data_IF_103382826871
#
_entry.id   IF_103382826871
#
_cell.length_a   1.000
_cell.length_b   1.000
_cell.length_c   1.000
_cell.angle_alpha   90.00
_cell.angle_beta   90.00
_cell.angle_gamma   90.00
#
_symmetry.space_group_name_H-M   'P 1'
#
loop_
_entity.id
_entity.type
_entity.pdbx_description
1 polymer ?
#
# COMPACT_ATOMS: atom_id res chain seq x y z
N UNK A 1 14.32 -5.74 -5.99
CA UNK A 1 13.76 -4.08 -5.39
C UNK A 1 15.34 -3.62 -4.99
N UNK A 2 15.99 -2.60 -5.37
CA UNK A 2 16.65 -1.89 -3.71
C UNK A 2 15.56 -1.56 -2.83
N UNK A 3 16.26 -1.29 -2.09
CA UNK A 3 14.96 -0.80 -0.48
C UNK A 3 14.84 0.85 -0.81
N UNK A 4 15.39 1.68 -1.44
CA UNK A 4 15.07 2.64 -2.17
C UNK A 4 13.59 2.91 -2.80
N UNK A 5 13.44 1.37 -4.44
CA UNK A 5 12.41 1.27 -4.86
C UNK A 5 10.94 1.09 -4.14
N UNK A 6 11.51 0.37 -2.35
CA UNK A 6 10.66 -0.16 -2.03
C UNK A 6 9.94 1.04 -1.06
N UNK A 7 10.74 1.78 -1.37
CA UNK A 7 10.25 3.00 -0.10
C UNK A 7 9.45 4.12 -0.62
N UNK A 8 9.78 4.03 -2.38
CA UNK A 8 9.10 5.05 -3.29
C UNK A 8 7.63 3.96 -3.70
N UNK A 9 7.62 2.63 -3.84
CA UNK A 9 6.90 2.04 -3.87
C UNK A 9 5.48 1.84 -2.78
N UNK A 10 6.25 2.44 -1.50
CA UNK A 10 5.58 2.23 -0.39
C UNK A 10 4.76 3.90 -0.29
N UNK A 11 5.14 4.97 -0.27
CA UNK A 11 4.44 6.33 -1.05
C UNK A 11 3.24 6.10 -1.70
N UNK A 12 3.75 5.54 -2.96
CA UNK A 12 2.76 5.23 -4.14
C UNK A 12 1.36 4.84 -4.03
N UNK A 13 1.89 3.79 -2.68
CA UNK A 13 0.75 2.81 -2.43
C UNK A 13 -0.52 3.57 -1.41
N UNK A 14 0.53 4.25 -0.42
CA UNK A 14 -0.04 5.17 0.66
C UNK A 14 -0.86 6.67 -0.39
N UNK A 15 -0.23 6.96 -1.14
CA UNK A 15 -1.07 7.66 -1.81
C UNK A 15 -2.54 7.27 -2.75
N UNK A 16 -2.53 6.27 -3.24
CA UNK A 16 -3.50 4.89 -4.05
C UNK A 16 -4.08 5.11 -2.76
N UNK A 17 -3.78 4.50 -1.35
CA UNK A 17 -5.12 4.34 -0.61
C UNK A 17 -5.75 5.16 0.12
N UNK A 18 -5.10 6.40 0.14
CA UNK A 18 -5.64 7.76 0.28
C UNK A 18 -6.69 8.61 -0.51
N UNK A 19 -6.30 8.16 -2.18
CA UNK A 19 -7.62 7.90 -3.05
C UNK A 19 -8.91 7.56 -2.51
N UNK A 20 -8.48 6.07 -2.69
CA UNK A 20 -9.63 5.28 -2.95
C UNK A 20 -10.16 5.02 -1.64
N UNK A 21 -9.42 5.84 -0.51
CA UNK A 21 -10.74 5.83 0.76
C UNK A 21 -12.13 6.92 0.64
N UNK A 22 -10.67 8.29 0.22
CA UNK A 22 -12.06 9.38 -0.22
C UNK A 22 -13.12 9.06 -1.63
N UNK A 23 -12.64 8.28 -2.26
CA UNK A 23 -14.11 7.83 -3.34
C UNK A 23 -14.68 6.76 -2.30
N UNK A 24 -14.42 5.68 -1.25
CA UNK A 24 -15.47 5.15 -0.49
C UNK A 24 -16.74 5.82 0.00
N UNK A 25 -16.11 7.72 0.35
CA UNK A 25 -17.26 8.05 1.16
C UNK A 25 -18.46 8.70 -0.06
N UNK A 26 -17.91 8.47 -1.46
CA UNK A 26 -19.03 8.18 -2.48
C UNK A 26 -20.11 7.09 -2.78
N UNK A 27 -20.06 6.12 -1.92
CA UNK A 27 -21.01 5.14 -1.72
C UNK A 27 -20.74 4.53 -2.88
N UNK A 28 -19.28 4.08 -3.85
CA UNK A 28 -18.88 3.05 -4.66
C UNK A 28 -18.24 1.70 -3.76
N UNK A 29 -19.15 0.72 -4.05
CA UNK A 29 -18.60 -0.52 -3.50
C UNK A 29 -17.24 -0.89 -4.19
N UNK A 30 -17.34 -0.68 -5.57
CA UNK A 30 -16.24 -0.85 -6.56
C UNK A 30 -14.46 -0.88 -6.21
N UNK A 31 -14.16 -0.17 -5.31
CA UNK A 31 -12.86 0.12 -4.77
C UNK A 31 -12.62 -0.44 -3.16
N UNK A 32 -14.05 -1.62 -2.94
CA UNK A 32 -13.07 -2.18 -1.54
C UNK A 32 -12.76 -3.20 -1.99
N UNK A 33 -12.48 -4.37 -3.09
CA UNK A 33 -11.65 -4.79 -3.42
C UNK A 33 -10.19 -4.34 -3.57
N UNK A 34 -9.72 -3.56 -4.25
CA UNK A 34 -8.67 -2.44 -4.65
C UNK A 34 -8.22 -1.70 -3.34
N UNK A 35 -9.01 -2.07 -2.31
CA UNK A 35 -8.53 -1.04 -1.07
C UNK A 35 -7.57 -2.50 0.02
N UNK A 36 -8.34 -3.50 -0.27
CA UNK A 36 -7.81 -4.81 0.53
C UNK A 36 -6.24 -5.28 -0.26
N UNK A 37 -6.09 -5.15 -1.56
CA UNK A 37 -4.98 -5.49 -2.03
C UNK A 37 -3.95 -4.40 -2.27
N UNK A 38 -3.87 -3.34 -1.95
CA UNK A 38 -2.78 -2.13 -1.34
C UNK A 38 -2.40 -2.19 0.04
N UNK A 39 -3.35 -2.65 0.96
CA UNK A 39 -2.93 -2.88 2.11
C UNK A 39 -2.91 -3.93 2.32
N UNK A 40 -2.88 -5.29 1.72
CA UNK A 40 -1.78 -6.05 1.43
C UNK A 40 -0.49 -6.09 0.96
N UNK A 41 -0.44 -4.94 -0.08
CA UNK A 41 0.69 -5.22 -0.98
C UNK A 41 1.58 -4.10 0.31
N UNK A 42 1.04 -3.15 1.11
CA UNK A 42 2.04 -2.28 1.78
C UNK A 42 2.42 -3.44 2.89
N UNK A 43 1.26 -4.45 3.49
CA UNK A 43 2.00 -5.03 4.44
C UNK A 43 3.43 -5.83 4.17
N UNK A 44 3.30 -6.52 2.91
CA UNK A 44 4.66 -7.18 1.69
C UNK A 44 5.47 -6.70 2.33
N UNK A 45 5.32 -5.27 1.72
CA UNK A 45 6.71 -4.54 1.52
C UNK A 45 7.36 -3.99 3.13
N UNK A 46 6.77 -3.80 3.72
CA UNK A 46 6.71 -3.16 5.31
C UNK A 46 7.38 -5.03 5.80
N UNK A 47 7.37 -5.70 5.91
CA UNK A 47 7.70 -7.07 6.30
C UNK A 47 8.98 -7.20 5.56
N UNK A 48 9.38 -7.25 4.02
CA UNK A 48 10.73 -7.19 3.73
C UNK A 48 11.82 -6.10 4.32
N UNK A 49 11.15 -4.94 4.04
CA UNK A 49 11.76 -4.26 4.82
C UNK A 49 12.73 -4.22 6.55
N UNK A 50 11.81 -5.10 7.41
CA UNK A 50 11.71 -4.93 8.46
C UNK A 50 12.37 -6.47 8.30
N UNK A 51 12.36 -7.55 7.55
CA UNK A 51 13.40 -8.42 7.86
C UNK A 51 14.63 -8.11 7.11
N UNK A 52 14.80 -7.48 6.83
CA UNK A 52 16.43 -6.92 6.04
C UNK A 52 16.65 -5.78 6.97
N UNK A 53 16.18 -5.41 8.13
CA UNK A 53 16.75 -4.70 9.47
C UNK A 53 17.16 -5.33 9.86
N UNK A 54 17.01 -7.00 10.47
CA UNK A 54 16.97 -7.44 11.36
C UNK A 54 18.14 -8.82 10.48
N UNK A 55 18.82 -8.55 9.43
CA UNK A 55 19.81 -8.99 9.12
C UNK A 55 20.75 -8.08 9.09
#
# INVERSE_FOLDING_TARGET
MSREERIKLLKDLYNEQRLLQMQRHSRSLENSSRIREVRRTIAKILTILNEESKK
#
